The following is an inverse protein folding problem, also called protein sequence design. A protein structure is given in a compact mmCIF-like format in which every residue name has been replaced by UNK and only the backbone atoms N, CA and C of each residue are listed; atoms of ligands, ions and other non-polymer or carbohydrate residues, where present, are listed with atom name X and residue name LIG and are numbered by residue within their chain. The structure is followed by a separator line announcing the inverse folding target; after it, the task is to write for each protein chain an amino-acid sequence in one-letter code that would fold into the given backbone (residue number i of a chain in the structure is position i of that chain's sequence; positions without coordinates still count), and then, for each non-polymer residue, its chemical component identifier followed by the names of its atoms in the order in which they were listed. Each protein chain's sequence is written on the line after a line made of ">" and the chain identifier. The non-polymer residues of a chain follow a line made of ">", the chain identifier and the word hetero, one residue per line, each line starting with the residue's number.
data_IF_410542229707
#
_entry.id   IF_410542229707
#
_cell.length_a   1.000
_cell.length_b   1.000
_cell.length_c   1.000
_cell.angle_alpha   90.00
_cell.angle_beta   90.00
_cell.angle_gamma   90.00
#
_symmetry.space_group_name_H-M   'P 1'
#
loop_
_entity.id
_entity.type
_entity.pdbx_description
1 polymer ?
#
# COMPACT_ATOMS: atom_id res chain seq x y z
N UNK A 1 -19.43 23.49 -22.30
CA UNK A 1 -17.88 22.92 -21.81
C UNK A 1 -17.75 23.28 -20.25
N UNK A 2 -17.20 22.42 -19.46
CA UNK A 2 -16.84 22.69 -18.25
C UNK A 2 -15.62 23.18 -18.05
N UNK A 3 -14.82 23.87 -17.67
CA UNK A 3 -14.03 24.37 -17.22
C UNK A 3 -13.07 23.20 -16.68
N UNK A 4 -12.05 22.86 -16.84
CA UNK A 4 -10.92 22.04 -15.92
C UNK A 4 -10.12 22.91 -15.10
N UNK A 5 -10.83 23.31 -13.41
CA UNK A 5 -9.92 24.39 -13.17
C UNK A 5 -8.89 23.72 -11.99
N UNK A 6 -7.56 24.04 -12.97
CA UNK A 6 -6.46 23.18 -12.05
C UNK A 6 -6.31 24.01 -10.69
N UNK A 7 -6.89 23.59 -9.66
CA UNK A 7 -6.67 24.08 -8.43
C UNK A 7 -5.81 22.92 -8.07
N UNK A 8 -4.63 23.82 -7.34
CA UNK A 8 -3.40 23.31 -7.35
C UNK A 8 -3.36 23.34 -6.08
N UNK A 9 -2.59 22.38 -5.56
CA UNK A 9 -2.47 21.57 -3.87
C UNK A 9 -1.42 22.99 -3.22
N UNK A 10 -0.59 23.10 -3.76
CA UNK A 10 -0.05 24.23 -3.29
C UNK A 10 0.05 25.90 -2.96
N UNK A 11 -1.59 26.05 -3.50
CA UNK A 11 -2.23 27.19 -2.91
C UNK A 11 -2.91 26.92 -2.60
N UNK A 12 -3.15 27.27 -1.13
CA UNK A 12 -4.67 27.27 -0.23
C UNK A 12 -5.36 28.62 -0.60
N UNK A 13 -6.88 28.26 -1.02
CA UNK A 13 -7.79 29.18 -1.09
C UNK A 13 -8.89 28.81 0.02
N UNK A 14 -9.54 30.28 -0.10
CA UNK A 14 -10.40 30.07 0.91
C UNK A 14 -11.43 28.67 0.56
N UNK A 15 -11.85 28.94 -1.03
CA UNK A 15 -12.46 27.40 -1.04
C UNK A 15 -12.13 25.94 -1.74
N UNK A 16 -10.67 25.82 -0.96
CA UNK A 16 -10.33 24.50 -1.17
C UNK A 16 -9.57 24.56 -0.06
N UNK A 17 -9.60 24.97 0.87
CA UNK A 17 -9.31 24.81 2.32
C UNK A 17 -9.39 23.79 3.32
N UNK A 18 -11.04 23.40 3.02
CA UNK A 18 -11.42 22.18 3.73
C UNK A 18 -11.06 20.98 3.18
N UNK A 19 -10.99 21.18 1.78
CA UNK A 19 -10.50 19.71 0.77
C UNK A 19 -8.94 19.88 1.31
N UNK A 20 -8.25 20.73 1.24
CA UNK A 20 -6.76 20.37 1.85
C UNK A 20 -6.97 19.89 3.09
N UNK A 21 -7.22 20.89 3.74
CA UNK A 21 -7.58 20.30 5.33
C UNK A 21 -7.85 18.71 5.51
N UNK A 22 -8.92 18.15 5.27
CA UNK A 22 -9.24 16.89 5.18
C UNK A 22 -8.28 16.02 4.32
N UNK A 23 -7.57 16.20 3.06
CA UNK A 23 -6.58 15.11 2.74
C UNK A 23 -5.49 15.62 3.68
N UNK A 24 -4.87 16.23 4.31
CA UNK A 24 -3.89 16.57 5.53
C UNK A 24 -4.09 15.69 6.06
N UNK A 25 -5.26 15.53 7.27
CA UNK A 25 -5.57 14.40 7.58
C UNK A 25 -5.74 12.79 7.38
N UNK A 26 -6.03 12.91 6.35
CA UNK A 26 -6.04 11.53 5.20
C UNK A 26 -4.51 10.90 5.45
N UNK A 27 -3.52 12.07 4.97
CA UNK A 27 -2.00 11.59 5.30
C UNK A 27 -2.22 11.48 6.59
N UNK A 28 -1.99 12.50 7.19
CA UNK A 28 -1.65 11.76 8.40
C UNK A 28 -1.87 10.37 9.43
N UNK A 29 -3.20 10.12 9.14
CA UNK A 29 -3.71 8.91 9.09
C UNK A 29 -2.81 7.41 8.12
N UNK A 30 -2.72 8.05 7.46
CA UNK A 30 -1.64 6.74 6.20
C UNK A 30 -0.34 6.91 7.13
N UNK A 31 0.39 7.86 7.61
CA UNK A 31 1.53 7.71 8.01
C UNK A 31 1.60 7.08 9.60
N UNK A 32 0.50 7.26 9.91
CA UNK A 32 0.58 6.11 11.39
C UNK A 32 0.13 4.55 10.88
N UNK A 33 -0.43 4.46 10.18
CA UNK A 33 -1.34 3.07 9.41
C UNK A 33 0.06 2.47 9.03
N UNK A 34 1.21 2.97 8.24
CA UNK A 34 2.17 2.51 7.41
C UNK A 34 3.29 2.10 8.43
N UNK A 35 3.56 2.75 9.98
CA UNK A 35 4.38 3.12 10.98
C UNK A 35 3.72 1.42 11.34
N UNK A 36 2.40 1.17 11.74
CA UNK A 36 2.40 -0.31 12.37
C UNK A 36 2.40 -1.20 11.84
N UNK A 37 2.39 -1.42 10.25
CA UNK A 37 2.29 -2.49 9.27
C UNK A 37 3.96 -2.47 8.91
N UNK A 38 4.45 -1.36 9.03
CA UNK A 38 6.07 -2.04 8.90
C UNK A 38 6.08 -2.82 9.75
N UNK A 39 5.92 -1.92 11.37
CA UNK A 39 6.62 -2.88 12.36
C UNK A 39 6.05 -3.83 12.54
N UNK A 40 4.65 -3.97 12.83
CA UNK A 40 4.28 -5.43 12.29
C UNK A 40 5.05 -6.85 11.65
N UNK A 41 5.32 -6.54 10.59
CA UNK A 41 5.64 -7.42 9.57
C UNK A 41 7.24 -7.45 9.85
N UNK A 42 8.16 -6.57 10.81
CA UNK A 42 9.58 -6.68 11.25
C UNK A 42 9.37 -7.43 12.40
N UNK A 43 8.52 -7.65 13.09
CA UNK A 43 8.17 -8.42 14.26
C UNK A 43 7.84 -9.90 14.36
N UNK A 44 6.73 -9.83 12.94
CA UNK A 44 6.71 -11.52 12.20
C UNK A 44 7.79 -11.91 11.49
N UNK A 45 8.98 -10.97 10.69
CA UNK A 45 10.07 -11.82 10.49
C UNK A 45 11.11 -12.02 11.39
N UNK A 46 10.85 -11.30 12.28
CA UNK A 46 11.71 -11.24 14.11
C UNK A 46 11.19 -12.43 14.70
N UNK A 47 9.72 -13.15 14.57
CA UNK A 47 9.33 -14.17 15.56
C UNK A 47 9.36 -15.41 14.74
N UNK A 48 9.71 -14.99 13.46
CA UNK A 48 10.10 -16.50 12.60
C UNK A 48 10.78 -17.71 12.72
N UNK A 49 12.13 -16.68 13.60
CA UNK A 49 13.04 -17.44 13.91
C UNK A 49 14.37 -18.15 13.26
N UNK A 50 13.89 -18.91 12.27
CA UNK A 50 14.49 -19.40 11.19
C UNK A 50 14.93 -18.44 10.26
N UNK A 51 15.90 -18.30 10.08
CA UNK A 51 17.17 -17.85 9.10
C UNK A 51 17.07 -17.98 7.53
N UNK A 52 16.26 -17.13 7.18
CA UNK A 52 16.67 -17.16 5.42
C UNK A 52 17.62 -17.17 4.75
N UNK A 53 17.83 -18.66 4.14
CA UNK A 53 18.93 -18.18 3.18
C UNK A 53 18.92 -18.94 2.15
N UNK A 54 19.98 -19.09 1.39
CA UNK A 54 19.83 -19.98 -0.17
C UNK A 54 20.67 -20.95 -0.50
N UNK A 55 21.04 -21.85 0.98
CA UNK A 55 21.64 -23.32 1.19
C UNK A 55 20.82 -24.11 0.70
N UNK A 56 19.50 -24.00 1.43
CA UNK A 56 18.22 -25.08 1.72
C UNK A 56 17.10 -24.87 0.64
N UNK A 57 16.66 -25.62 0.66
CA UNK A 57 15.33 -25.65 -0.07
C UNK A 57 14.12 -24.79 0.53
N UNK A 58 13.76 -25.15 2.10
CA UNK A 58 13.09 -24.85 3.12
C UNK A 58 13.47 -23.54 3.43
N UNK A 59 15.25 -22.96 3.15
CA UNK A 59 16.11 -21.38 3.43
C UNK A 59 15.21 -20.43 2.26
N UNK A 60 15.21 -21.06 0.70
CA UNK A 60 14.71 -20.11 -0.27
C UNK A 60 13.27 -20.34 -0.05
N UNK A 61 12.42 -21.55 0.07
CA UNK A 61 11.02 -21.16 0.53
C UNK A 61 10.92 -19.72 1.27
N UNK A 62 11.88 -19.44 3.05
CA UNK A 62 11.42 -18.62 3.66
C UNK A 62 11.99 -17.44 2.80
N UNK A 63 13.06 -17.03 1.65
CA UNK A 63 13.65 -16.08 1.18
C UNK A 63 12.48 -15.23 0.53
N UNK A 64 11.49 -16.44 -0.39
CA UNK A 64 10.72 -15.73 -1.57
C UNK A 64 9.78 -15.40 -0.30
N UNK A 65 9.38 -16.09 0.77
CA UNK A 65 8.12 -15.31 1.20
C UNK A 65 8.47 -14.30 1.80
N UNK A 66 9.94 -13.93 2.40
CA UNK A 66 10.24 -12.50 2.41
C UNK A 66 10.19 -11.51 1.66
N UNK A 67 10.29 -12.01 0.64
CA UNK A 67 10.66 -10.94 -0.68
C UNK A 67 8.76 -10.56 -0.87
N UNK A 68 8.37 -11.44 -1.10
CA UNK A 68 6.71 -11.53 -1.38
C UNK A 68 6.00 -10.44 -0.14
N UNK A 69 6.33 -10.61 1.06
CA UNK A 69 5.85 -10.49 1.87
C UNK A 69 6.24 -8.34 1.83
N UNK A 70 7.11 -8.22 1.92
CA UNK A 70 7.64 -6.86 1.19
C UNK A 70 7.01 -5.89 -0.23
N UNK A 71 6.79 -7.28 -1.14
CA UNK A 71 6.16 -6.83 -2.49
C UNK A 71 4.56 -6.34 -1.67
N UNK A 72 3.74 -7.10 -1.30
CA UNK A 72 2.14 -6.75 -0.52
C UNK A 72 2.31 -5.66 0.32
N UNK A 73 3.87 -5.78 1.15
CA UNK A 73 3.67 -3.97 1.89
C UNK A 73 3.79 -2.75 0.92
N UNK A 74 4.40 -3.03 -0.24
CA UNK A 74 4.67 -1.73 -1.11
C UNK A 74 3.25 -2.03 -1.82
N UNK A 75 2.54 -3.14 -2.77
CA UNK A 75 1.58 -2.94 -3.12
C UNK A 75 0.47 -1.45 -2.21
N UNK A 76 0.45 -2.29 -0.92
CA UNK A 76 -0.54 -1.79 -0.31
C UNK A 76 0.10 -0.09 0.42
N UNK A 77 1.10 0.24 0.16
CA UNK A 77 1.72 0.97 0.66
C UNK A 77 1.05 2.41 -0.54
N UNK A 78 1.45 1.87 -1.90
CA UNK A 78 0.65 2.53 -3.15
C UNK A 78 -0.80 3.23 -2.96
N UNK A 79 -1.67 1.64 -3.39
CA UNK A 79 -2.89 1.99 -2.56
C UNK A 79 -3.28 3.18 -1.40
N UNK A 80 -2.64 2.59 -0.44
CA UNK A 80 -3.41 3.46 0.54
C UNK A 80 -2.88 5.27 0.47
N UNK A 81 -1.46 5.71 0.05
CA UNK A 81 -0.91 6.77 -0.98
C UNK A 81 -1.83 7.46 -1.95
N UNK A 82 -2.46 6.47 -2.60
CA UNK A 82 -3.09 7.27 -3.71
C UNK A 82 -4.39 7.96 -3.94
N UNK A 83 -5.03 7.13 -2.05
CA UNK A 83 -6.23 7.51 -2.01
C UNK A 83 -6.70 8.57 -1.56
N UNK A 84 -6.14 9.22 -0.68
CA UNK A 84 -6.14 10.75 -0.58
C UNK A 84 -5.60 11.74 -1.83
N UNK A 85 -5.41 11.72 -2.16
CA UNK A 85 -4.85 12.18 -3.62
C UNK A 85 -5.74 12.19 -4.56
N UNK A 86 -6.57 11.00 -4.79
CA UNK A 86 -7.60 11.09 -5.54
C UNK A 86 -8.50 11.71 -4.84
N UNK A 87 -9.02 11.13 -3.85
CA UNK A 87 -9.89 12.08 -3.00
C UNK A 87 -10.28 13.47 -3.47
N UNK A 88 -9.10 14.00 -3.25
CA UNK A 88 -8.66 15.48 -3.47
C UNK A 88 -8.76 15.56 -4.97
N UNK A 89 -8.61 14.89 -5.98
CA UNK A 89 -9.04 15.41 -7.54
C UNK A 89 -10.86 15.47 -7.53
N UNK A 90 -11.45 13.90 -7.16
CA UNK A 90 -12.25 14.21 -7.07
C UNK A 90 -13.03 15.34 -6.60
N UNK A 91 -13.05 15.48 -5.42
CA UNK A 91 -13.49 16.70 -5.02
C UNK A 91 -13.04 18.15 -5.43
N UNK A 92 -12.34 18.15 -6.13
CA UNK A 92 -12.09 19.59 -6.66
C UNK A 92 -12.21 19.87 -8.28
N UNK A 93 -12.78 18.33 -9.03
CA UNK A 93 -13.29 18.08 -10.10
C UNK A 93 -12.75 18.18 -11.33
N UNK A 94 -11.29 18.15 -11.08
CA UNK A 94 -9.51 17.69 -11.88
C UNK A 94 -10.09 16.31 -12.29
N UNK A 95 -10.72 15.25 -11.82
CA UNK A 95 -10.85 14.39 -12.39
C UNK A 95 -12.60 13.80 -13.12
N UNK A 96 -12.51 13.99 -14.45
CA UNK A 96 -13.93 13.46 -15.11
C UNK A 96 -14.17 12.20 -15.60
N UNK A 97 -13.25 11.24 -14.81
CA UNK A 97 -13.40 9.93 -15.54
C UNK A 97 -12.79 8.80 -14.25
N UNK A 98 -13.46 8.63 -13.12
CA UNK A 98 -13.45 7.75 -12.41
C UNK A 98 -12.95 6.36 -12.71
N UNK A 99 -13.11 5.59 -14.04
CA UNK A 99 -12.97 4.14 -14.32
C UNK A 99 -11.58 3.61 -14.11
N UNK A 100 -10.43 4.46 -15.08
CA UNK A 100 -9.29 4.08 -14.74
C UNK A 100 -8.51 3.93 -13.49
N UNK A 101 -9.12 5.18 -12.27
CA UNK A 101 -8.33 4.97 -11.08
C UNK A 101 -8.71 4.19 -10.79
N UNK A 102 -9.98 3.81 -10.50
CA UNK A 102 -10.50 2.21 -9.48
C UNK A 102 -9.84 1.04 -10.12
N UNK A 103 -9.45 1.16 -11.62
CA UNK A 103 -8.92 0.19 -12.02
C UNK A 103 -7.55 -0.19 -11.62
N UNK A 104 -6.49 0.57 -11.51
CA UNK A 104 -5.63 0.88 -11.19
C UNK A 104 -5.22 0.72 -9.79
N UNK A 105 -6.76 0.88 -8.63
CA UNK A 105 -6.40 0.51 -7.16
C UNK A 105 -6.67 -0.66 -6.86
N UNK A 106 -8.04 -1.44 -8.03
CA UNK A 106 -8.35 -2.66 -7.99
C UNK A 106 -7.06 -3.78 -8.28
N UNK A 107 -6.36 -3.37 -9.61
CA UNK A 107 -5.13 -4.19 -9.93
C UNK A 107 -4.17 -4.15 -8.62
N UNK A 108 -3.48 -2.97 -7.89
CA UNK A 108 -2.41 -2.68 -7.23
C UNK A 108 -2.85 -3.50 -5.50
N UNK A 109 -4.43 -3.30 -5.46
CA UNK A 109 -4.73 -3.86 -4.19
C UNK A 109 -4.55 -5.85 -4.67
N UNK A 110 -5.28 -5.86 -5.31
CA UNK A 110 -5.03 -7.95 -6.01
C UNK A 110 -3.94 -8.36 -5.97
N UNK A 111 -2.91 -7.17 -6.35
CA UNK A 111 -1.64 -8.05 -6.45
C UNK A 111 -1.07 -7.40 -4.99
N UNK A 112 -1.47 -7.19 -4.16
CA UNK A 112 -0.76 -7.12 -2.94
C UNK A 112 -1.55 -8.26 -2.15
N UNK A 113 -2.51 -8.47 -1.87
CA UNK A 113 -3.50 -9.16 -1.47
C UNK A 113 -2.71 -10.59 -1.78
N UNK A 114 -2.83 -11.06 -3.37
CA UNK A 114 -2.59 -12.21 -3.99
C UNK A 114 -0.37 -12.50 -3.27
N UNK A 115 -0.18 -11.55 -3.70
CA UNK A 115 1.26 -11.26 -2.71
C UNK A 115 1.87 -12.05 -1.27
N UNK A 116 0.87 -11.13 -0.36
CA UNK A 116 0.38 -11.40 0.82
C UNK A 116 -0.06 -13.16 0.78
N UNK A 117 -1.02 -13.48 0.79
CA UNK A 117 -1.26 -14.84 0.26
C UNK A 117 0.20 -16.07 0.26
N UNK A 118 0.12 -15.77 -0.96
CA UNK A 118 1.46 -16.31 -0.98
C UNK A 118 2.61 -16.51 -0.35
N UNK A 119 2.81 -15.40 0.26
CA UNK A 119 4.37 -15.16 1.75
C UNK A 119 3.69 -15.80 2.23
N UNK A 120 2.82 -15.97 2.65
CA UNK A 120 2.50 -16.74 4.48
C UNK A 120 2.27 -18.32 4.00
N UNK A 121 1.67 -18.87 2.64
CA UNK A 121 1.50 -20.25 2.03
C UNK A 121 3.07 -20.71 2.25
N UNK A 122 3.75 -19.79 1.58
CA UNK A 122 5.52 -20.50 1.59
C UNK A 122 6.41 -20.07 2.59
N UNK A 123 5.52 -19.58 3.20
CA UNK A 123 6.90 -19.28 4.48
C UNK A 123 6.21 -20.12 5.34
N UNK A 124 4.78 -20.93 5.77
CA UNK A 124 4.64 -22.07 6.14
C UNK A 124 4.85 -23.55 5.85
N UNK A 125 4.76 -23.69 4.46
CA UNK A 125 6.14 -24.81 3.88
C UNK A 125 7.05 -24.48 4.26
N UNK A 126 8.22 -23.25 4.24
CA UNK A 126 9.31 -23.36 4.35
C UNK A 126 10.14 -23.31 6.05
N UNK A 127 8.46 -23.07 6.85
CA UNK A 127 8.74 -23.66 8.31
C UNK A 127 8.40 -24.74 9.03
N UNK A 128 8.19 -26.28 8.16
CA UNK A 128 7.90 -27.04 8.55
C UNK A 128 9.16 -27.86 8.77
N UNK A 129 9.34 -28.33 10.21
CA UNK A 129 10.40 -29.72 10.55
C UNK A 129 10.08 -30.92 8.97
N UNK A 130 11.46 -30.84 8.32
CA UNK A 130 11.63 -32.46 7.29
C UNK A 130 11.11 -33.32 7.89
#
# INVERSE_FOLDING_TARGET
>A
MSEVRELNIATITNENRDHVVEWLRDRSAFHIWFSSIVTGSFVVISVFGNKPGFSTPSGVLLSISVALLILSLLANLVCVWSIPSWKYRVATGELREAKTMRNELAITAWCGVLSFVAALTLGFIGSMPA
#
